data_IF_497741235553
#
_entry.id   IF_497741235553
#
_cell.length_a   1.000
_cell.length_b   1.000
_cell.length_c   1.000
_cell.angle_alpha   90.00
_cell.angle_beta   90.00
_cell.angle_gamma   90.00
#
_symmetry.space_group_name_H-M   'P 1'
#
loop_
_entity.id
_entity.type
_entity.pdbx_description
1 polymer ?
#
# COMPACT_ATOMS: atom_id res chain seq x y z
N UNK A 1 -0.40 -10.63 2.44
CA UNK A 1 0.18 -9.87 1.87
C UNK A 1 1.58 -10.53 1.57
N UNK A 2 1.93 -10.17 0.23
CA UNK A 2 3.53 -10.51 -0.29
C UNK A 2 4.51 -9.57 -1.15
N UNK A 3 5.43 -9.17 -0.79
CA UNK A 3 6.73 -8.84 -1.67
C UNK A 3 7.99 -8.66 -0.65
N UNK A 4 9.22 -7.86 -1.58
CA UNK A 4 10.36 -7.74 -0.90
C UNK A 4 10.35 -7.32 0.90
N UNK A 5 11.14 -7.73 1.54
CA UNK A 5 11.67 -7.74 2.75
C UNK A 5 11.90 -6.07 2.92
N UNK A 6 12.46 -5.21 1.96
CA UNK A 6 12.25 -4.34 2.16
C UNK A 6 13.14 -3.63 0.84
N UNK A 7 12.34 -2.40 0.91
CA UNK A 7 12.78 -1.81 -0.51
C UNK A 7 13.41 -0.52 -0.76
N UNK A 8 14.31 -0.93 -1.52
CA UNK A 8 15.70 0.00 -1.98
C UNK A 8 16.06 0.64 -2.60
N UNK A 9 15.95 -0.13 -4.09
CA UNK A 9 15.17 0.36 -5.28
C UNK A 9 14.11 0.68 -5.56
N UNK A 10 13.07 1.50 -5.91
CA UNK A 10 12.11 1.98 -6.56
C UNK A 10 11.87 1.65 -7.81
N UNK A 11 12.78 1.00 -8.86
CA UNK A 11 12.31 0.89 -10.40
C UNK A 11 12.30 -0.59 -10.22
N UNK A 12 13.16 -1.84 -9.49
CA UNK A 12 12.99 -3.19 -9.05
C UNK A 12 11.49 -2.88 -8.26
N UNK A 13 11.31 -2.48 -7.53
CA UNK A 13 9.70 -2.31 -6.81
C UNK A 13 8.56 -1.85 -7.61
N UNK A 14 8.72 -1.06 -9.02
CA UNK A 14 7.69 -1.14 -10.09
C UNK A 14 7.91 -2.46 -10.53
N UNK A 15 9.02 -2.87 -11.14
CA UNK A 15 8.62 -4.21 -11.87
C UNK A 15 8.00 -5.38 -11.47
N UNK A 16 8.80 -5.34 -10.22
CA UNK A 16 7.66 -6.14 -8.85
C UNK A 16 6.59 -6.19 -8.94
N UNK A 17 6.06 -4.94 -8.83
CA UNK A 17 4.21 -4.51 -9.03
C UNK A 17 3.83 -5.24 -10.31
N UNK A 18 4.71 -4.89 -11.42
CA UNK A 18 3.65 -5.29 -12.57
C UNK A 18 3.71 -6.92 -12.78
N UNK A 19 4.54 -7.27 -11.71
CA UNK A 19 4.21 -9.46 -12.01
C UNK A 19 3.57 -9.47 -10.88
N UNK A 20 2.73 -8.83 -9.74
CA UNK A 20 1.86 -9.22 -9.02
C UNK A 20 0.72 -8.12 -9.61
N UNK A 21 0.78 -7.72 -10.27
CA UNK A 21 -0.97 -7.12 -11.19
C UNK A 21 -1.12 -8.18 -12.20
N UNK A 22 -0.24 -9.27 -12.68
CA UNK A 22 -0.70 -10.18 -13.28
C UNK A 22 -1.35 -11.12 -12.33
N UNK A 23 -0.79 -11.44 -11.27
CA UNK A 23 -0.85 -12.66 -10.53
C UNK A 23 -2.09 -12.55 -9.45
N UNK A 24 -2.61 -11.15 -9.34
CA UNK A 24 -3.49 -10.64 -8.83
C UNK A 24 -4.85 -10.45 -9.71
N UNK A 25 -4.62 -10.57 -10.71
CA UNK A 25 -5.69 -10.90 -11.98
C UNK A 25 -6.33 -12.18 -11.88
N UNK A 26 -5.15 -13.24 -12.24
CA UNK A 26 -5.08 -15.12 -12.07
C UNK A 26 -5.94 -14.98 -10.84
N UNK A 27 -5.87 -14.53 -10.15
CA UNK A 27 -6.04 -14.84 -8.25
C UNK A 27 -7.35 -14.49 -7.92
N UNK A 28 -7.89 -13.08 -8.60
CA UNK A 28 -8.93 -12.20 -7.73
C UNK A 28 -10.02 -12.84 -7.27
N UNK A 29 -10.42 -13.98 -7.51
CA UNK A 29 -11.68 -14.70 -7.09
C UNK A 29 -11.31 -15.44 -6.23
N UNK A 30 -9.90 -15.62 -5.61
CA UNK A 30 -10.07 -16.45 -4.45
C UNK A 30 -8.93 -15.98 -3.63
N UNK A 31 -8.16 -14.73 -3.78
CA UNK A 31 -7.27 -13.92 -3.50
C UNK A 31 -7.14 -12.34 -3.55
N UNK A 32 -7.35 -12.06 -1.87
CA UNK A 32 -7.24 -9.99 -2.24
C UNK A 32 -5.42 -10.36 -1.77
N UNK A 33 -4.84 -10.08 -3.16
CA UNK A 33 -3.43 -9.98 -2.69
C UNK A 33 -3.33 -8.24 -2.84
N UNK A 34 -2.47 -7.98 -1.41
CA UNK A 34 -1.61 -6.85 -1.30
C UNK A 34 -0.26 -6.81 -0.95
N UNK A 35 0.50 -5.83 -2.03
CA UNK A 35 2.25 -5.77 -2.24
C UNK A 35 2.26 -5.20 -1.06
N UNK A 36 3.33 -5.34 -0.05
CA UNK A 36 4.22 -5.65 1.06
C UNK A 36 5.48 -4.47 0.84
N UNK A 37 4.95 -2.99 1.50
CA UNK A 37 6.42 -1.87 0.54
C UNK A 37 6.87 -1.44 1.84
N UNK A 38 7.87 -2.25 2.51
CA UNK A 38 8.54 -2.11 3.56
C UNK A 38 9.65 -0.73 3.27
N UNK A 39 9.83 0.65 3.69
CA UNK A 39 10.89 1.54 3.44
C UNK A 39 11.86 1.40 4.84
N UNK A 40 11.25 1.04 5.89
CA UNK A 40 11.83 1.59 6.82
C UNK A 40 12.47 -0.12 7.46
N UNK A 41 13.64 -0.05 8.20
CA UNK A 41 14.24 -1.58 8.78
C UNK A 41 14.20 -1.21 10.63
N UNK A 42 13.81 -1.99 11.17
CA UNK A 42 13.79 -1.79 12.87
C UNK A 42 15.49 -2.19 12.89
N UNK A 43 16.25 -1.45 13.27
CA UNK A 43 17.86 -1.82 13.82
C UNK A 43 17.88 -1.32 15.30
N UNK A 44 18.49 -2.34 16.28
CA UNK A 44 18.89 -2.85 17.42
C UNK A 44 20.44 -2.01 17.56
N UNK A 45 21.37 -1.85 16.87
CA UNK A 45 22.70 -1.53 16.99
C UNK A 45 23.06 -0.42 16.09
N UNK A 46 23.68 -0.93 14.93
CA UNK A 46 24.22 0.07 14.04
C UNK A 46 23.63 -0.70 12.23
N UNK A 47 23.31 0.00 11.01
CA UNK A 47 23.38 -0.37 9.94
C UNK A 47 22.01 0.57 9.45
N UNK A 48 21.90 0.29 7.99
CA UNK A 48 21.50 1.54 7.35
C UNK A 48 19.76 0.76 7.47
N UNK A 49 18.66 1.93 7.79
CA UNK A 49 17.43 2.45 8.47
C UNK A 49 16.98 2.27 7.35
N UNK A 50 16.75 2.74 5.86
CA UNK A 50 15.96 2.52 5.48
C UNK A 50 16.00 2.97 4.01
N UNK A 51 14.82 3.36 3.09
CA UNK A 51 15.30 4.04 1.85
C UNK A 51 14.79 5.97 2.37
N UNK A 52 13.72 5.76 3.21
CA UNK A 52 13.42 7.33 4.03
C UNK A 52 14.59 7.74 4.63
N UNK A 53 15.59 7.16 5.68
CA UNK A 53 16.57 7.47 6.09
C UNK A 53 18.12 7.64 5.12
N UNK A 54 18.16 7.08 4.16
CA UNK A 54 19.53 6.96 3.36
C UNK A 54 18.93 6.64 2.10
N UNK A 55 18.87 7.40 0.91
CA UNK A 55 18.07 6.73 -0.26
C UNK A 55 19.30 6.30 -1.39
N UNK A 56 20.29 7.09 -1.39
CA UNK A 56 21.76 6.86 -1.95
C UNK A 56 22.46 5.58 -1.54
N UNK A 57 22.16 4.91 0.08
CA UNK A 57 22.95 4.31 0.62
C UNK A 57 24.71 4.47 0.72
N UNK A 58 24.41 6.06 0.86
CA UNK A 58 26.17 6.33 1.26
C UNK A 58 26.26 6.89 2.34
N UNK A 59 25.17 6.54 3.48
CA UNK A 59 25.49 7.69 4.80
C UNK A 59 25.53 9.50 5.05
N UNK A 60 24.70 9.58 3.58
CA UNK A 60 24.41 11.64 3.40
C UNK A 60 22.96 11.68 4.53
N UNK A 61 22.50 10.41 4.72
CA UNK A 61 21.08 10.96 5.47
C UNK A 61 20.73 11.93 5.00
N UNK A 62 20.38 11.51 3.52
CA UNK A 62 19.22 12.80 2.93
C UNK A 62 17.68 12.34 3.28
N UNK A 63 17.52 12.81 4.69
CA UNK A 63 15.94 12.23 4.66
C UNK A 63 14.90 13.01 4.18
N UNK A 64 14.91 13.98 3.71
CA UNK A 64 14.09 14.65 2.88
C UNK A 64 13.41 14.57 1.56
N UNK A 65 15.09 13.86 0.83
CA UNK A 65 14.77 13.16 -0.51
C UNK A 65 14.28 11.69 -0.49
N UNK A 66 14.51 11.19 0.71
CA UNK A 66 13.84 9.96 1.18
C UNK A 66 12.45 9.62 1.50
N UNK A 67 11.80 10.65 1.84
CA UNK A 67 10.16 10.98 2.02
C UNK A 67 9.98 11.23 0.97
N UNK A 68 10.40 12.01 -0.01
CA UNK A 68 10.24 12.33 -1.43
C UNK A 68 9.85 10.96 -2.65
N UNK A 69 11.16 10.20 -2.39
CA UNK A 69 10.74 8.98 -2.97
C UNK A 69 10.22 7.88 -2.48
N UNK A 70 9.99 8.07 -1.34
CA UNK A 70 8.83 7.01 -0.81
C UNK A 70 7.78 7.52 -0.72
N UNK A 71 6.99 8.52 -0.59
CA UNK A 71 5.61 9.15 -1.11
C UNK A 71 5.45 8.72 -2.85
N UNK A 72 6.41 8.91 -3.71
CA UNK A 72 6.28 9.26 -5.17
C UNK A 72 5.96 7.61 -5.49
N UNK A 73 6.71 7.06 -5.08
CA UNK A 73 6.84 4.83 -4.83
C UNK A 73 5.27 4.68 -4.91
N UNK A 74 4.95 5.19 -3.70
CA UNK A 74 3.37 4.82 -2.88
C UNK A 74 2.45 5.05 -4.11
N UNK A 75 2.62 6.72 -3.98
CA UNK A 75 1.73 7.08 -5.43
C UNK A 75 2.26 6.05 -6.88
N UNK A 76 2.80 6.19 -7.33
CA UNK A 76 3.50 5.01 -8.39
C UNK A 76 2.75 4.00 -8.53
N UNK A 77 2.88 3.26 -7.29
CA UNK A 77 1.98 1.55 -7.09
C UNK A 77 0.88 1.72 -6.76
N UNK A 78 0.31 2.39 -6.31
CA UNK A 78 -1.08 2.78 -6.00
C UNK A 78 -2.04 3.14 -7.38
N UNK A 79 -1.49 3.85 -8.13
CA UNK A 79 -1.92 4.44 -9.32
C UNK A 79 -1.69 3.35 -10.34
N UNK A 80 -1.30 2.58 -10.30
CA UNK A 80 -1.08 0.99 -11.17
C UNK A 80 -2.28 0.05 -10.52
N UNK A 81 -2.84 0.63 -9.29
CA UNK A 81 -4.16 -0.55 -9.16
C UNK A 81 -3.38 -1.39 -7.99
N UNK A 82 -2.42 -1.32 -7.33
CA UNK A 82 -2.12 -2.16 -6.81
C UNK A 82 -2.18 -1.61 -5.49
N UNK A 83 -3.08 -2.50 -4.03
CA UNK A 83 -3.01 -2.27 -2.87
C UNK A 83 -1.96 -2.59 -2.07
N UNK A 84 -1.04 -1.33 -1.51
CA UNK A 84 0.24 -1.72 -0.45
C UNK A 84 -0.16 -1.48 0.72
N UNK A 85 0.34 -2.29 1.24
CA UNK A 85 0.96 -2.39 2.93
C UNK A 85 2.57 -1.94 3.43
N UNK A 86 2.33 -0.89 4.08
CA UNK A 86 4.01 -0.74 4.56
C UNK A 86 3.84 -0.66 6.07
N UNK A 87 4.56 -1.29 7.06
CA UNK A 87 5.15 -1.45 8.48
C UNK A 87 5.06 0.29 8.91
N UNK A 88 4.50 0.70 9.90
CA UNK A 88 4.48 2.23 10.53
C UNK A 88 5.55 1.91 11.33
N UNK A 89 7.02 2.02 12.17
CA UNK A 89 8.05 2.34 12.55
C UNK A 89 7.81 3.75 13.27
N UNK A 90 7.84 4.78 12.50
CA UNK A 90 7.85 6.16 13.10
C UNK A 90 6.06 6.74 13.13
N UNK A 91 5.90 6.73 14.47
CA UNK A 91 4.62 8.10 14.65
C UNK A 91 4.52 9.35 14.60
N UNK A 92 5.35 9.78 13.84
CA UNK A 92 5.48 11.16 13.03
C UNK A 92 5.06 10.88 12.13
N UNK A 93 5.14 10.22 11.07
CA UNK A 93 4.93 10.59 9.36
C UNK A 93 3.81 10.45 8.73
N UNK A 94 2.62 10.01 9.82
CA UNK A 94 1.16 9.91 9.26
C UNK A 94 0.94 11.13 9.08
N UNK A 95 1.54 12.44 9.52
CA UNK A 95 0.79 13.49 9.14
C UNK A 95 0.86 14.40 7.70
N UNK A 96 2.34 13.86 6.95
CA UNK A 96 2.46 14.24 6.02
C UNK A 96 1.87 13.74 4.70
N UNK A 97 0.94 12.62 4.84
CA UNK A 97 1.02 12.05 4.09
C UNK A 97 -0.72 12.07 4.02
N UNK A 98 -1.88 12.88 4.07
CA UNK A 98 -3.08 12.59 4.22
C UNK A 98 -4.46 12.48 3.16
N UNK A 99 -3.69 11.63 2.20
CA UNK A 99 -4.32 11.21 0.96
C UNK A 99 -4.42 9.58 0.54
N UNK A 100 -3.40 8.93 1.51
CA UNK A 100 -3.24 7.20 0.68
C UNK A 100 -4.37 6.59 1.87
N UNK A 101 -5.19 7.02 2.40
CA UNK A 101 -6.24 6.30 3.30
C UNK A 101 -7.51 6.64 3.30
N UNK A 102 -7.98 6.64 1.96
CA UNK A 102 -9.64 6.84 1.59
C UNK A 102 -10.02 4.93 1.66
N UNK A 103 -10.27 5.03 3.41
CA UNK A 103 -11.22 3.95 3.78
C UNK A 103 -12.20 4.91 4.05
N UNK A 104 -13.24 4.97 2.75
CA UNK A 104 -13.90 5.49 3.05
C UNK A 104 -14.99 4.53 4.00
N UNK A 105 -15.55 5.20 5.35
CA UNK A 105 -16.40 4.19 6.24
C UNK A 105 -18.04 3.86 5.58
N UNK A 106 -17.93 2.18 5.25
CA UNK A 106 -19.06 1.71 4.60
C UNK A 106 -20.02 2.80 5.46
N UNK A 107 -21.17 3.27 4.17
CA UNK A 107 -22.66 3.92 4.34
C UNK A 107 -23.52 2.72 4.45
N UNK A 108 -23.97 2.52 5.92
CA UNK A 108 -24.74 1.93 6.56
C UNK A 108 -25.98 1.28 5.06
N UNK A 109 -26.04 0.46 4.42
CA UNK A 109 -27.11 -0.49 3.92
C UNK A 109 -28.55 -0.02 3.76
N UNK A 110 -29.28 0.89 2.67
CA UNK A 110 -30.76 1.17 2.94
C UNK A 110 -31.49 -0.51 3.71
N UNK A 111 -32.74 -0.27 4.31
CA UNK A 111 -33.59 -1.33 5.22
C UNK A 111 -34.30 -2.11 3.59
N UNK A 112 -34.16 -3.38 3.98
CA UNK A 112 -34.34 -4.24 2.78
C UNK A 112 -36.09 -3.49 2.89
N UNK A 113 -36.40 -3.53 1.56
CA UNK A 113 -37.93 -2.77 1.23
C UNK A 113 -38.19 -4.87 1.13
N UNK A 114 -39.53 -4.92 1.77
CA UNK A 114 -40.11 -6.33 2.21
C UNK A 114 -41.18 -6.60 0.38
N UNK A 115 -40.83 -7.07 0.04
CA UNK A 115 -41.47 -7.84 -1.41
C UNK A 115 -42.58 -8.92 -0.57
N UNK A 116 -43.66 -7.95 -0.52
CA UNK A 116 -44.74 -8.87 -0.36
C UNK A 116 -45.35 -9.13 -2.09
N UNK A 117 -45.25 -10.43 -2.27
CA UNK A 117 -46.32 -11.37 -2.81
C UNK A 117 -47.52 -10.75 -3.06
N UNK A 118 -48.34 -10.38 -3.86
CA UNK A 118 -49.85 -10.04 -3.60
C UNK A 118 -49.98 -11.18 -5.00
N UNK A 119 -51.01 -12.29 -4.91
CA UNK A 119 -51.03 -13.14 -5.47
C UNK A 119 -52.47 -12.30 -6.58
N UNK A 120 -53.00 -13.05 -7.94
CA UNK A 120 -53.96 -12.63 -8.85
C UNK A 120 -54.95 -12.74 -8.57
N UNK A 121 -55.93 -11.89 -8.13
CA UNK A 121 -57.37 -12.51 -8.64
C UNK A 121 -58.47 -10.98 -9.17
N UNK A 122 -58.99 -10.93 -10.30
CA UNK A 122 -60.24 -11.35 -10.99
C UNK A 122 -59.74 -11.75 -12.31
#
# INVERSE_FOLDING_TARGET
MVGPCSIHDPEAALAYCKLLLEAKEKHKDELVIVMRAYLEKPRTTVGWKGLVNDPDIDGSFQINKGLRLSRQLFVDLTSRGMPIASEMLDTISPSSSPTCSRSEPLAPAPPSRSFTVSSPAA
#
